data_IF_887017352355
#
_entry.id   IF_887017352355
#
_cell.length_a   1.000
_cell.length_b   1.000
_cell.length_c   1.000
_cell.angle_alpha   90.00
_cell.angle_beta   90.00
_cell.angle_gamma   90.00
#
_symmetry.space_group_name_H-M   'P 1'
#
loop_
_entity.id
_entity.type
_entity.pdbx_description
1 polymer ?
#
# COMPACT_ATOMS: atom_id res chain seq x y z
N UNK A 1 5.25 -31.98 -39.22
CA UNK A 1 4.53 -31.15 -38.66
C UNK A 1 4.52 -30.12 -39.61
N UNK A 2 5.92 -29.35 -40.04
CA UNK A 2 5.65 -28.22 -40.77
C UNK A 2 4.77 -28.80 -42.21
N UNK A 3 4.14 -29.72 -42.93
CA UNK A 3 3.42 -30.18 -43.86
C UNK A 3 2.13 -30.08 -43.48
N UNK A 4 1.52 -29.72 -42.26
CA UNK A 4 0.00 -29.75 -41.58
C UNK A 4 -0.01 -27.74 -41.25
N UNK A 5 0.72 -27.18 -42.03
CA UNK A 5 0.32 -25.92 -41.29
C UNK A 5 -0.21 -25.48 -40.35
N UNK A 6 0.40 -26.08 -39.16
CA UNK A 6 -0.34 -25.75 -37.62
C UNK A 6 -0.50 -24.14 -37.66
N UNK A 7 -1.75 -23.92 -36.32
CA UNK A 7 -2.00 -23.00 -35.66
C UNK A 7 -1.00 -23.02 -34.88
N UNK A 8 -0.53 -22.22 -34.97
CA UNK A 8 0.65 -22.14 -33.85
C UNK A 8 0.24 -20.80 -32.51
N UNK A 9 0.03 -21.01 -31.02
CA UNK A 9 -0.35 -20.45 -30.26
C UNK A 9 0.67 -20.34 -29.32
N UNK A 10 0.91 -19.47 -28.91
CA UNK A 10 2.40 -18.85 -28.13
C UNK A 10 1.70 -18.34 -26.50
N UNK A 11 1.96 -18.59 -25.49
CA UNK A 11 1.97 -17.88 -24.07
C UNK A 11 3.06 -17.42 -23.61
N UNK A 12 2.75 -16.11 -23.23
CA UNK A 12 4.04 -15.25 -22.58
C UNK A 12 4.70 -15.24 -23.73
N UNK A 13 4.73 -14.89 -24.87
CA UNK A 13 5.69 -14.90 -25.85
C UNK A 13 7.35 -14.07 -25.60
N UNK A 14 7.28 -13.37 -24.48
CA UNK A 14 8.28 -12.20 -24.26
C UNK A 14 9.55 -13.38 -23.63
N UNK A 15 9.21 -14.61 -23.27
CA UNK A 15 9.86 -15.56 -22.60
C UNK A 15 10.82 -16.68 -23.91
N UNK A 16 9.99 -16.59 -24.61
CA UNK A 16 10.42 -17.13 -26.51
C UNK A 16 10.79 -16.33 -27.56
N UNK A 17 11.04 -14.97 -27.52
CA UNK A 17 11.06 -13.76 -28.09
C UNK A 17 12.76 -13.61 -28.69
N UNK A 18 13.49 -14.87 -28.15
CA UNK A 18 15.11 -14.75 -28.61
C UNK A 18 15.54 -15.02 -29.94
N UNK A 19 16.13 -14.54 -30.79
CA UNK A 19 16.20 -14.29 -32.47
C UNK A 19 15.96 -16.22 -32.70
N UNK A 20 16.73 -17.11 -32.28
CA UNK A 20 17.31 -18.03 -32.74
C UNK A 20 16.04 -18.70 -32.30
N UNK A 21 15.07 -18.57 -31.50
CA UNK A 21 13.89 -19.13 -31.31
C UNK A 21 12.86 -18.81 -32.40
N UNK A 22 12.62 -17.48 -32.85
CA UNK A 22 11.99 -16.83 -34.10
C UNK A 22 12.00 -17.47 -34.65
N UNK A 23 13.47 -17.47 -35.25
CA UNK A 23 13.62 -18.58 -36.36
C UNK A 23 13.42 -20.11 -36.76
N UNK A 24 13.47 -20.99 -34.74
CA UNK A 24 13.09 -22.36 -35.14
C UNK A 24 10.93 -22.43 -35.22
N UNK A 25 10.64 -21.37 -34.63
CA UNK A 25 9.04 -21.33 -34.76
C UNK A 25 8.85 -21.10 -35.87
N UNK A 26 9.10 -19.99 -37.01
CA UNK A 26 9.42 -20.25 -38.62
C UNK A 26 9.52 -21.92 -39.41
N UNK A 27 10.09 -22.39 -38.63
CA UNK A 27 10.25 -24.01 -39.00
C UNK A 27 9.22 -25.14 -39.09
N UNK A 28 8.13 -24.57 -38.45
CA UNK A 28 6.65 -25.08 -38.23
C UNK A 28 5.98 -24.82 -39.25
N UNK A 29 5.97 -23.69 -40.37
CA UNK A 29 5.20 -23.04 -41.11
C UNK A 29 3.81 -22.89 -40.56
N UNK A 30 3.60 -22.14 -39.38
CA UNK A 30 2.35 -22.16 -39.29
C UNK A 30 1.58 -21.41 -40.02
N UNK A 31 0.00 -21.57 -40.60
CA UNK A 31 -0.88 -20.93 -40.92
C UNK A 31 -0.80 -19.41 -40.47
N UNK A 32 -1.45 -19.05 -39.34
CA UNK A 32 -0.70 -18.23 -38.51
C UNK A 32 -0.56 -18.39 -36.89
N UNK A 33 0.00 -17.63 -35.91
CA UNK A 33 0.45 -17.72 -34.66
C UNK A 33 -0.58 -16.60 -34.20
N UNK A 34 -1.36 -17.30 -32.90
CA UNK A 34 -1.86 -16.61 -31.86
C UNK A 34 -1.20 -16.15 -30.82
N UNK A 35 -0.62 -15.44 -30.01
CA UNK A 35 0.18 -14.73 -28.78
C UNK A 35 -0.81 -14.02 -27.76
N UNK A 36 -0.36 -14.53 -26.89
CA UNK A 36 -1.22 -13.92 -25.15
C UNK A 36 -0.18 -13.69 -24.90
N UNK A 37 -0.03 -12.24 -23.84
CA UNK A 37 0.67 -11.70 -23.45
C UNK A 37 -0.13 -10.95 -22.29
N UNK A 38 0.09 -9.97 -21.23
CA UNK A 38 -0.27 -8.92 -20.53
C UNK A 38 0.87 -8.22 -20.95
N UNK A 39 2.25 -8.33 -21.26
CA UNK A 39 3.62 -7.38 -21.59
C UNK A 39 4.28 -7.47 -22.86
N UNK A 40 3.00 -6.94 -24.10
CA UNK A 40 3.79 -7.19 -25.34
C UNK A 40 4.70 -5.86 -25.59
N UNK A 41 6.06 -6.61 -25.92
CA UNK A 41 7.17 -5.68 -26.12
C UNK A 41 6.90 -5.32 -27.35
N UNK A 42 6.19 -5.60 -28.45
CA UNK A 42 5.64 -5.69 -29.93
C UNK A 42 4.70 -5.19 -30.45
N UNK A 43 3.86 -4.13 -30.44
CA UNK A 43 2.59 -4.74 -30.88
C UNK A 43 2.10 -4.38 -32.05
N UNK A 44 1.93 -5.92 -32.94
CA UNK A 44 1.72 -5.61 -34.32
C UNK A 44 0.19 -6.71 -34.55
N UNK A 45 -0.35 -6.60 -35.18
CA UNK A 45 -1.79 -7.26 -35.32
C UNK A 45 -2.67 -7.41 -34.32
N UNK A 46 -2.50 -6.63 -33.00
CA UNK A 46 -3.68 -6.81 -32.05
C UNK A 46 -4.81 -6.76 -32.11
N UNK A 47 -5.43 -8.17 -32.24
CA UNK A 47 -6.89 -8.05 -32.41
C UNK A 47 -7.45 -7.77 -31.30
N UNK A 48 -6.92 -8.00 -29.97
CA UNK A 48 -8.12 -7.78 -28.73
C UNK A 48 -6.79 -7.15 -27.44
N UNK A 49 -7.02 -6.51 -26.44
CA UNK A 49 -6.34 -5.58 -25.54
C UNK A 49 -6.91 -5.24 -24.26
N UNK A 50 -6.27 -5.85 -23.47
CA UNK A 50 -7.33 -5.93 -21.89
C UNK A 50 -5.73 -5.65 -21.11
N UNK A 51 -5.54 -4.80 -20.60
CA UNK A 51 -4.64 -4.31 -19.68
C UNK A 51 -4.73 -4.53 -18.51
N UNK A 52 -3.94 -3.98 -17.56
CA UNK A 52 -4.55 -4.06 -16.23
C UNK A 52 -5.46 -3.19 -15.92
N UNK A 53 -5.32 -1.91 -16.73
CA UNK A 53 -5.85 -0.46 -16.44
C UNK A 53 -7.01 -0.39 -17.35
N UNK A 54 -7.34 -0.83 -18.24
CA UNK A 54 -8.15 -1.57 -19.31
C UNK A 54 -9.18 -2.54 -18.56
N UNK A 55 -8.60 -3.67 -17.67
CA UNK A 55 -9.66 -3.96 -16.17
C UNK A 55 -10.18 -3.35 -15.16
N UNK A 56 -9.28 -2.32 -14.77
CA UNK A 56 -9.74 -1.85 -13.19
C UNK A 56 -11.30 -0.51 -13.90
N UNK A 57 -10.76 0.00 -15.12
CA UNK A 57 -11.76 1.14 -15.69
C UNK A 57 -13.29 0.03 -15.87
N UNK A 58 -12.94 -1.48 -16.58
CA UNK A 58 -13.79 -1.84 -16.72
C UNK A 58 -15.08 -2.95 -15.48
N UNK A 59 -13.93 -2.14 -14.19
CA UNK A 59 -14.56 -2.94 -13.35
C UNK A 59 -14.11 -4.62 -12.92
N UNK A 60 -13.40 -4.91 -14.01
CA UNK A 60 -13.10 -6.29 -13.57
C UNK A 60 -12.39 -7.21 -12.95
N UNK A 61 -11.84 -5.99 -12.24
CA UNK A 61 -10.78 -6.36 -10.85
C UNK A 61 -10.71 -5.30 -10.13
N UNK A 62 -10.43 -5.78 -9.23
CA UNK A 62 -10.33 -4.94 -8.15
C UNK A 62 -9.51 -3.81 -7.65
N UNK A 63 -9.69 -2.51 -7.09
CA UNK A 63 -8.16 -2.08 -6.76
C UNK A 63 -7.20 -2.39 -6.03
N UNK A 64 -5.92 -2.09 -6.97
CA UNK A 64 -4.90 -2.39 -6.19
C UNK A 64 -4.59 -1.43 -5.42
N UNK A 65 -4.52 -1.20 -4.28
CA UNK A 65 -3.65 0.26 -3.04
C UNK A 65 -2.64 -0.23 -2.56
N UNK A 66 -1.70 0.52 -3.18
CA UNK A 66 -0.32 0.14 -2.75
C UNK A 66 -0.39 1.06 -1.18
N UNK A 67 -0.28 0.72 -0.11
CA UNK A 67 0.34 1.36 0.95
C UNK A 67 1.75 1.41 1.07
N UNK A 68 2.11 2.39 1.85
CA UNK A 68 3.75 2.31 1.55
C UNK A 68 3.83 3.04 3.10
N UNK A 69 4.58 2.10 4.04
CA UNK A 69 4.89 2.41 5.44
C UNK A 69 6.10 2.91 5.38
N UNK A 70 6.05 4.71 5.68
CA UNK A 70 6.98 5.66 5.30
C UNK A 70 7.69 5.71 6.81
N UNK A 71 8.91 5.33 7.34
CA UNK A 71 9.16 5.43 8.78
C UNK A 71 10.02 6.84 8.67
N UNK A 72 9.35 7.72 9.15
CA UNK A 72 10.77 8.97 9.41
C UNK A 72 11.35 9.60 10.52
N UNK A 73 12.10 8.57 10.91
CA UNK A 73 12.73 8.81 11.46
C UNK A 73 14.07 10.29 12.04
N UNK A 74 13.19 11.01 12.68
CA UNK A 74 13.90 11.79 13.58
C UNK A 74 15.23 12.15 14.31
N UNK A 75 15.76 11.63 14.49
CA UNK A 75 16.85 11.52 15.73
C UNK A 75 16.35 12.19 17.06
N UNK A 76 16.70 11.07 18.38
CA UNK A 76 16.42 11.86 19.58
C UNK A 76 14.62 11.48 19.50
N UNK A 77 14.95 10.00 20.93
CA UNK A 77 13.54 10.10 22.19
C UNK A 77 12.22 10.33 21.34
N UNK A 78 11.86 10.09 20.33
CA UNK A 78 10.24 9.88 19.94
C UNK A 78 9.75 8.91 20.03
N UNK A 79 8.61 9.25 20.73
CA UNK A 79 6.75 8.27 20.76
C UNK A 79 7.04 7.86 19.45
N UNK A 80 6.79 6.00 19.75
CA UNK A 80 5.91 5.67 18.49
C UNK A 80 4.14 6.16 18.07
N UNK A 81 4.10 6.29 17.31
CA UNK A 81 2.29 6.67 16.56
C UNK A 81 2.52 6.06 15.57
N UNK A 82 1.64 5.29 15.30
CA UNK A 82 0.87 4.79 13.65
C UNK A 82 -0.38 5.27 13.98
N UNK A 83 -1.06 5.84 12.60
CA UNK A 83 -2.46 5.95 11.77
C UNK A 83 -2.83 4.62 10.86
N UNK A 84 -3.40 3.60 11.66
CA UNK A 84 -4.22 2.97 11.19
C UNK A 84 -5.29 3.18 10.07
N UNK A 85 -6.52 3.84 10.60
CA UNK A 85 -7.26 4.20 9.52
C UNK A 85 -8.04 5.78 10.42
N UNK A 86 -8.60 6.32 9.24
CA UNK A 86 -9.79 7.27 9.76
C UNK A 86 -10.83 7.18 9.46
N UNK A 87 -11.76 6.53 10.37
CA UNK A 87 -13.16 6.26 10.61
C UNK A 87 -14.55 7.53 9.82
N UNK A 88 -14.90 7.53 9.15
CA UNK A 88 -15.54 8.55 8.25
C UNK A 88 -17.07 8.22 9.48
N UNK A 89 -17.54 9.66 9.98
CA UNK A 89 -18.60 9.74 11.44
C UNK A 89 -19.76 10.42 10.06
N UNK A 90 -21.35 9.64 10.34
CA UNK A 90 -22.51 9.99 10.17
C UNK A 90 -22.47 11.59 10.09
N UNK A 91 -22.07 12.21 11.06
CA UNK A 91 -22.16 13.73 11.90
C UNK A 91 -20.60 14.10 12.56
N UNK A 92 -20.33 14.95 12.37
CA UNK A 92 -19.41 15.44 12.79
C UNK A 92 -18.06 15.28 12.25
N UNK A 93 -16.66 15.33 13.08
CA UNK A 93 -15.14 15.03 12.30
C UNK A 93 -15.31 13.29 12.44
N UNK A 94 -14.12 13.36 11.52
CA UNK A 94 -13.94 11.17 11.50
C UNK A 94 -13.25 10.91 12.66
N UNK A 95 -13.25 9.79 13.19
CA UNK A 95 -12.70 9.34 13.79
C UNK A 95 -11.09 8.98 13.52
N UNK A 96 -9.76 8.77 14.51
CA UNK A 96 -8.72 8.37 14.09
C UNK A 96 -8.26 6.81 14.88
N UNK A 97 -8.30 5.52 14.15
CA UNK A 97 -7.59 4.89 15.00
C UNK A 97 -6.04 4.54 14.73
N UNK A 98 -5.70 4.64 15.84
CA UNK A 98 -3.97 4.81 16.32
C UNK A 98 -3.76 3.97 17.18
N UNK A 99 -2.27 3.88 16.97
CA UNK A 99 -1.05 2.59 17.39
C UNK A 99 -0.54 3.66 17.92
N UNK A 100 -0.27 3.78 19.42
CA UNK A 100 0.75 4.38 20.30
C UNK A 100 1.07 3.63 21.43
N UNK A 101 1.90 4.19 22.07
CA UNK A 101 2.88 3.97 23.47
C UNK A 101 2.27 4.22 24.72
N UNK A 102 1.78 3.53 25.62
CA UNK A 102 1.11 4.20 26.88
C UNK A 102 1.38 3.27 28.10
N UNK A 103 1.93 3.97 29.16
CA UNK A 103 2.35 3.06 30.51
C UNK A 103 0.88 2.49 30.98
N UNK A 104 1.28 1.54 31.55
CA UNK A 104 0.38 0.85 32.16
C UNK A 104 0.36 1.18 33.61
N UNK A 105 -0.42 0.03 34.29
CA UNK A 105 -0.82 0.47 35.97
C UNK A 105 0.45 -0.29 36.47
N UNK A 106 0.53 -1.13 36.38
CA UNK A 106 2.17 -1.36 36.49
C UNK A 106 3.93 -0.82 36.12
N UNK A 107 3.31 0.04 35.81
CA UNK A 107 4.43 1.05 34.84
C UNK A 107 5.48 0.42 33.71
N UNK A 108 4.95 -0.19 32.92
CA UNK A 108 5.15 -1.03 31.65
C UNK A 108 5.07 -0.51 30.80
N UNK A 109 5.87 0.09 29.66
CA UNK A 109 5.33 0.60 28.31
C UNK A 109 4.69 -0.24 27.66
N UNK A 110 3.37 -0.62 27.29
CA UNK A 110 2.95 -1.49 26.34
C UNK A 110 2.00 -0.62 25.02
N UNK A 111 1.94 -1.39 23.77
CA UNK A 111 1.73 -0.92 22.65
C UNK A 111 0.08 -0.72 22.59
N UNK A 112 -0.51 0.11 22.10
CA UNK A 112 -1.92 -0.03 22.51
C UNK A 112 -2.80 0.62 20.91
N UNK A 113 -3.65 -0.30 20.51
CA UNK A 113 -4.47 0.54 19.58
C UNK A 113 -5.72 1.14 20.22
N UNK A 114 -6.33 2.57 19.68
CA UNK A 114 -7.57 3.11 19.91
C UNK A 114 -7.84 3.96 19.08
N UNK A 115 -9.32 3.72 19.45
CA UNK A 115 -9.93 5.07 18.46
C UNK A 115 -10.10 6.59 19.04
N UNK A 116 -9.75 7.31 18.23
CA UNK A 116 -9.87 8.57 19.35
C UNK A 116 -10.44 9.59 18.18
N UNK A 117 -10.77 10.38 19.32
CA UNK A 117 -11.78 11.52 18.47
C UNK A 117 -10.68 13.20 18.62
N UNK A 118 -10.77 14.29 17.67
CA UNK A 118 -9.66 15.54 18.12
C UNK A 118 -10.34 16.16 18.84
N UNK A 119 -10.05 17.45 19.54
CA UNK A 119 -8.39 16.70 19.87
C UNK A 119 -7.89 15.93 20.62
N UNK A 120 -6.47 15.31 20.33
CA UNK A 120 -6.14 14.09 21.32
C UNK A 120 -4.53 14.65 21.95
N UNK A 121 -4.22 14.63 23.21
CA UNK A 121 -3.27 14.87 23.28
C UNK A 121 -2.43 13.41 23.78
N UNK A 122 -1.66 13.14 23.27
CA UNK A 122 -0.80 12.07 23.48
C UNK A 122 -0.09 11.89 24.75
N UNK A 123 0.23 13.14 25.31
CA UNK A 123 1.29 12.95 26.19
C UNK A 123 0.19 12.68 27.49
N UNK A 124 -1.03 12.74 28.27
CA UNK A 124 -2.06 12.71 28.35
C UNK A 124 -2.11 11.68 28.66
N UNK A 125 -3.00 11.31 27.45
CA UNK A 125 -3.34 9.64 26.74
C UNK A 125 -2.33 8.74 27.35
N UNK A 126 -1.25 8.78 27.14
CA UNK A 126 -0.22 8.23 27.17
C UNK A 126 0.15 7.52 28.90
N UNK A 127 -0.25 8.37 29.63
CA UNK A 127 0.32 8.10 31.23
C UNK A 127 1.37 8.97 30.72
N UNK A 128 1.83 10.30 30.53
CA UNK A 128 2.36 10.77 30.74
C UNK A 128 4.18 10.42 30.04
N UNK A 129 4.06 9.84 29.11
CA UNK A 129 4.99 9.59 28.50
C UNK A 129 6.14 10.53 28.28
N UNK A 130 7.46 10.24 28.46
CA UNK A 130 8.29 11.72 28.17
C UNK A 130 8.72 11.83 26.19
N UNK A 131 8.71 10.79 25.62
CA UNK A 131 8.76 10.56 24.48
C UNK A 131 6.88 11.47 23.81
N UNK A 132 5.63 11.82 24.50
CA UNK A 132 4.94 12.32 24.12
C UNK A 132 5.37 13.89 24.08
N UNK A 133 6.22 14.72 25.11
CA UNK A 133 6.23 15.60 25.43
C UNK A 133 6.55 16.58 24.44
N UNK A 134 5.81 17.79 24.36
CA UNK A 134 6.49 18.99 23.61
C UNK A 134 5.47 18.94 22.16
N UNK A 135 4.22 18.98 22.03
CA UNK A 135 3.38 19.24 21.44
C UNK A 135 2.63 17.95 20.32
N UNK A 136 2.69 16.82 21.16
CA UNK A 136 1.58 15.72 20.39
C UNK A 136 0.45 16.02 20.46
N UNK A 137 0.24 17.12 20.04
CA UNK A 137 -1.77 16.75 20.14
C UNK A 137 -2.27 16.52 18.51
N UNK A 138 -3.08 15.79 18.36
CA UNK A 138 -3.55 15.33 17.32
C UNK A 138 -4.67 16.01 16.97
N UNK A 139 -4.69 16.29 15.64
CA UNK A 139 -5.63 17.28 15.54
C UNK A 139 -6.41 17.01 13.76
N UNK A 140 -7.45 18.01 13.46
CA UNK A 140 -7.63 18.11 11.86
C UNK A 140 -7.60 16.67 11.25
N UNK A 141 -8.33 16.04 11.93
CA UNK A 141 -8.35 14.84 10.91
C UNK A 141 -9.44 14.90 10.06
N UNK A 142 -8.29 14.50 8.90
CA UNK A 142 -8.98 14.59 7.09
C UNK A 142 -8.89 13.68 6.71
N UNK A 143 -10.31 12.81 6.57
CA UNK A 143 -11.06 12.02 5.63
C UNK A 143 -11.62 11.91 4.22
N UNK A 144 -10.99 12.64 3.49
CA UNK A 144 -11.66 13.31 1.96
C UNK A 144 -10.65 12.07 1.72
N UNK A 145 -10.95 11.57 0.75
CA UNK A 145 -10.42 10.99 -0.77
C UNK A 145 -9.61 11.54 -0.93
N UNK A 146 -8.22 11.09 -0.80
CA UNK A 146 -6.64 11.92 -1.37
C UNK A 146 -5.71 12.41 0.04
N UNK A 147 -6.70 12.89 0.99
CA UNK A 147 -6.13 13.57 1.93
C UNK A 147 -5.65 12.66 3.34
N UNK A 148 -6.53 11.69 3.90
CA UNK A 148 -6.69 10.92 4.69
C UNK A 148 -5.16 10.77 5.72
N UNK A 149 -5.16 11.79 6.23
CA UNK A 149 -4.10 12.31 7.19
C UNK A 149 -4.84 13.11 8.60
N UNK A 150 -3.86 13.34 9.50
CA UNK A 150 -4.08 13.62 10.04
C UNK A 150 -3.09 15.00 10.86
N UNK A 151 -3.16 16.07 11.60
CA UNK A 151 -2.41 16.84 12.26
C UNK A 151 -1.70 16.46 13.59
N UNK A 152 -0.25 16.76 13.70
CA UNK A 152 0.37 16.36 15.14
C UNK A 152 0.57 17.72 15.24
N UNK A 153 0.97 18.59 16.04
CA UNK A 153 1.41 19.58 17.11
C UNK A 153 0.86 21.08 15.76
N UNK A 154 1.81 21.61 15.68
CA UNK A 154 1.57 23.20 14.41
C UNK A 154 1.55 22.54 12.97
N UNK A 155 2.84 21.74 12.90
CA UNK A 155 3.54 21.81 11.41
C UNK A 155 3.58 20.07 10.76
N UNK A 156 3.07 18.99 11.37
CA UNK A 156 2.92 17.70 10.97
C UNK A 156 2.04 17.11 10.70
N UNK A 157 2.09 16.63 9.38
CA UNK A 157 1.19 15.60 9.30
C UNK A 157 1.21 14.31 8.98
N UNK A 158 0.91 13.22 9.21
CA UNK A 158 0.67 12.05 9.62
C UNK A 158 -0.55 11.47 8.49
N UNK A 159 0.05 10.95 7.35
CA UNK A 159 -1.04 9.59 6.34
C UNK A 159 -1.51 8.37 6.54
N UNK A 160 -2.12 7.85 6.75
CA UNK A 160 -3.07 6.65 7.23
C UNK A 160 -1.43 5.76 6.26
N UNK A 161 -1.67 4.56 7.26
CA UNK A 161 -0.28 3.94 6.67
C UNK A 161 0.95 4.46 7.13
N UNK A 162 1.38 5.59 7.69
CA UNK A 162 2.57 6.21 8.19
C UNK A 162 2.76 5.51 9.60
N UNK A 163 4.23 5.39 9.49
CA UNK A 163 4.11 5.26 11.55
C UNK A 163 5.31 6.48 11.56
N UNK A 164 5.68 6.90 12.61
CA UNK A 164 6.62 7.96 13.18
C UNK A 164 7.36 7.27 14.43
N UNK A 165 8.50 7.52 14.75
CA UNK A 165 8.75 6.62 15.82
C UNK A 165 9.91 5.45 15.54
N UNK A 166 10.55 5.01 16.87
CA UNK A 166 11.74 3.64 16.61
C UNK A 166 10.57 2.54 16.07
N UNK A 167 11.17 1.56 15.00
CA UNK A 167 10.33 0.67 14.89
C UNK A 167 11.19 -0.32 14.48
N UNK A 168 11.13 -1.46 15.07
CA UNK A 168 12.34 -2.78 14.18
C UNK A 168 11.38 -3.19 12.91
N UNK A 169 12.42 -3.88 12.63
CA UNK A 169 11.93 -4.89 11.71
C UNK A 169 10.67 -5.66 11.77
N UNK A 170 10.26 -6.32 13.19
CA UNK A 170 8.66 -7.02 12.84
C UNK A 170 7.63 -6.01 12.98
N UNK A 171 7.91 -4.49 13.18
CA UNK A 171 6.83 -4.47 13.86
C UNK A 171 6.22 -3.21 12.65
N UNK A 172 7.41 -3.53 11.48
CA UNK A 172 7.27 -2.85 10.10
C UNK A 172 6.30 -4.22 9.24
N UNK A 173 6.87 -5.28 9.49
CA UNK A 173 6.44 -6.55 9.09
C UNK A 173 4.78 -6.76 9.74
N UNK A 174 4.42 -6.49 10.89
CA UNK A 174 3.20 -6.53 11.14
C UNK A 174 2.46 -5.27 11.08
N UNK A 175 2.98 -4.02 10.61
CA UNK A 175 1.78 -3.23 9.77
C UNK A 175 1.59 -3.13 8.55
N UNK A 176 2.56 -4.15 7.89
CA UNK A 176 2.70 -4.44 6.50
C UNK A 176 1.33 -5.91 6.41
N UNK A 177 1.35 -6.76 7.11
CA UNK A 177 0.71 -7.89 7.12
C UNK A 177 -0.57 -7.25 7.55
N UNK A 178 -0.91 -6.11 8.46
CA UNK A 178 -2.08 -5.88 9.06
C UNK A 178 -2.44 -5.26 7.94
N UNK A 179 -2.51 -4.82 6.76
CA UNK A 179 -2.38 -3.63 5.72
C UNK A 179 -2.75 -4.78 4.55
N UNK A 180 -2.92 -6.29 4.55
CA UNK A 180 -2.55 -6.56 3.37
C UNK A 180 -3.62 -7.40 3.48
N UNK A 181 -4.49 -7.44 4.69
CA UNK A 181 -5.77 -8.56 5.04
C UNK A 181 -7.03 -7.68 5.13
#
# INVERSE_FOLDING_TARGET
IAATNPILIIDEPQSVEGKKTKERLEDFKPLFTLRYSATHKDKHDMIYRLDALDAYNKKLVKKIAVKTVEQTSTTGTQGYLYLQELVPQKSGAPKARIEFEMRTKSGDVKRVTKLVEEPFALFEESGNLPAYQGGWTLSHFDAREGEHSIQIGANRKLYVGQVIGETNEDDIRRIQIRETI
#
